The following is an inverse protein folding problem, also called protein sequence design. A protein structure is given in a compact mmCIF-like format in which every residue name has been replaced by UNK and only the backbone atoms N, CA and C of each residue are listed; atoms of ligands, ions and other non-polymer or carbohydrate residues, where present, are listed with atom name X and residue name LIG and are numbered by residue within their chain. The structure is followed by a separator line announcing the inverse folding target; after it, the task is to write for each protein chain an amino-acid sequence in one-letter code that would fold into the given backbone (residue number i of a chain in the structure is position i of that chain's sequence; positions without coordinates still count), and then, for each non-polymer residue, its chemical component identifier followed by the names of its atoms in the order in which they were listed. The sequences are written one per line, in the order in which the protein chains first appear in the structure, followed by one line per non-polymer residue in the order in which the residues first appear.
data_IF_323107455567
#
_entry.id   IF_323107455567
#
_cell.length_a   1.000
_cell.length_b   1.000
_cell.length_c   1.000
_cell.angle_alpha   90.00
_cell.angle_beta   90.00
_cell.angle_gamma   90.00
#
_symmetry.space_group_name_H-M   'P 1'
#
loop_
_entity.id
_entity.type
_entity.pdbx_description
1 polymer ?
#
# COMPACT_ATOMS: atom_id res chain seq x y z
N UNK A 1 -22.19 38.32 -39.40
CA UNK A 1 -23.70 38.19 -38.49
C UNK A 1 -24.31 36.70 -39.28
N UNK A 2 -24.10 35.96 -37.82
CA UNK A 2 -24.52 34.62 -37.53
C UNK A 2 -25.21 33.93 -36.29
N UNK A 3 -26.78 34.10 -35.79
CA UNK A 3 -27.31 33.92 -35.60
C UNK A 3 -27.06 32.89 -33.91
N UNK A 4 -27.18 33.81 -32.69
CA UNK A 4 -27.43 33.41 -31.42
C UNK A 4 -28.32 32.10 -31.30
N UNK A 5 -28.29 31.06 -30.56
CA UNK A 5 -29.18 29.69 -30.18
C UNK A 5 -29.33 30.37 -29.03
N UNK A 6 -30.15 30.16 -28.02
CA UNK A 6 -30.62 30.60 -26.73
C UNK A 6 -31.14 29.32 -26.76
N UNK A 7 -30.03 28.10 -25.54
CA UNK A 7 -30.81 27.47 -24.60
C UNK A 7 -31.64 27.89 -22.90
N UNK A 8 -32.45 27.06 -23.20
CA UNK A 8 -33.30 27.34 -22.05
C UNK A 8 -32.81 26.81 -20.83
N UNK A 9 -32.80 27.06 -19.81
CA UNK A 9 -32.72 26.52 -18.43
C UNK A 9 -34.05 25.86 -17.40
N UNK A 10 -33.86 24.59 -17.35
CA UNK A 10 -34.70 23.93 -16.95
C UNK A 10 -34.70 23.53 -15.43
N UNK A 11 -35.12 24.63 -14.06
CA UNK A 11 -35.26 24.17 -12.62
C UNK A 11 -36.19 22.89 -12.21
N UNK A 12 -35.62 21.95 -12.58
CA UNK A 12 -36.35 21.27 -11.44
C UNK A 12 -36.01 20.68 -10.09
N UNK A 13 -36.54 22.26 -8.94
CA UNK A 13 -36.77 21.56 -7.69
C UNK A 13 -37.32 20.33 -7.16
N UNK A 14 -36.53 19.00 -6.29
CA UNK A 14 -36.88 18.49 -5.90
C UNK A 14 -36.70 18.62 -4.15
N UNK A 15 -38.04 18.39 -3.29
CA UNK A 15 -37.96 18.66 -2.04
C UNK A 15 -37.18 17.46 -1.54
N UNK A 16 -36.67 17.34 -0.17
CA UNK A 16 -36.29 16.61 0.60
C UNK A 16 -37.22 16.15 1.43
N UNK A 17 -38.37 15.33 1.81
CA UNK A 17 -38.84 14.95 3.18
C UNK A 17 -38.06 14.55 4.30
N UNK A 18 -38.02 15.45 5.85
CA UNK A 18 -37.55 14.88 6.59
C UNK A 18 -38.16 14.13 7.48
N UNK A 19 -37.36 12.89 7.55
CA UNK A 19 -37.29 11.42 8.94
C UNK A 19 -36.93 12.17 10.22
N UNK A 20 -37.70 12.20 10.68
CA UNK A 20 -38.40 12.21 12.22
C UNK A 20 -37.09 11.25 12.98
N UNK A 21 -36.14 11.72 13.79
CA UNK A 21 -36.31 10.28 14.75
C UNK A 21 -37.09 10.87 16.12
N UNK A 22 -37.53 9.71 16.35
CA UNK A 22 -38.29 9.87 17.92
C UNK A 22 -37.35 9.84 19.00
N UNK A 23 -36.84 10.53 19.94
CA UNK A 23 -36.73 10.41 21.31
C UNK A 23 -37.57 9.43 22.56
N UNK A 24 -37.13 8.53 22.94
CA UNK A 24 -37.53 8.18 23.84
C UNK A 24 -36.65 7.60 25.18
N UNK A 25 -36.40 8.33 25.85
CA UNK A 25 -35.44 8.43 27.17
C UNK A 25 -36.26 7.43 28.29
N UNK A 26 -35.26 6.40 28.99
CA UNK A 26 -36.06 6.10 30.49
C UNK A 26 -34.41 6.10 31.26
N UNK A 27 -34.76 7.12 32.52
CA UNK A 27 -33.34 6.67 33.56
C UNK A 27 -34.26 6.22 34.22
N UNK A 28 -33.64 5.21 35.30
CA UNK A 28 -34.29 5.00 36.91
C UNK A 28 -33.10 4.52 37.50
N UNK A 29 -33.00 5.13 39.00
CA UNK A 29 -31.91 4.98 39.80
C UNK A 29 -31.82 3.89 40.67
N UNK A 30 -30.57 3.43 40.59
CA UNK A 30 -30.41 2.55 41.90
C UNK A 30 -29.13 2.76 42.83
N UNK A 31 -28.95 4.07 43.48
CA UNK A 31 -27.67 3.98 44.83
C UNK A 31 -27.75 2.50 45.48
N UNK A 32 -26.54 1.48 45.54
CA UNK A 32 -26.73 0.55 46.89
C UNK A 32 -25.24 1.21 47.15
N UNK A 33 -25.19 1.25 48.12
CA UNK A 33 -24.42 1.67 49.17
C UNK A 33 -22.87 0.94 49.11
N UNK A 34 -21.62 1.43 49.58
CA UNK A 34 -20.79 0.93 49.46
C UNK A 34 -20.51 0.03 50.88
N UNK A 35 -19.82 -1.45 51.04
CA UNK A 35 -19.15 -1.89 52.29
C UNK A 35 -17.93 -1.06 52.73
N UNK A 36 -17.43 -1.40 53.87
CA UNK A 36 -16.68 -0.65 54.79
C UNK A 36 -15.19 -1.01 54.07
N UNK A 37 -14.79 0.06 53.91
CA UNK A 37 -12.78 0.34 53.72
C UNK A 37 -12.11 -1.48 54.83
N UNK A 38 -11.57 -1.86 53.97
CA UNK A 38 -10.82 -2.79 54.72
C UNK A 38 -9.53 -3.34 54.30
N UNK A 39 -8.29 -2.33 55.61
CA UNK A 39 -6.78 -3.16 55.62
C UNK A 39 -5.98 -2.09 54.18
N UNK A 40 -5.66 -1.17 54.83
CA UNK A 40 -4.04 -1.31 54.37
C UNK A 40 -3.57 -2.58 53.68
N UNK A 41 -3.60 -2.81 52.83
CA UNK A 41 -2.51 -3.31 52.23
C UNK A 41 -1.94 -2.72 51.53
N UNK A 42 -0.18 -2.63 52.07
CA UNK A 42 0.91 -1.67 51.12
C UNK A 42 0.61 -2.34 49.84
N UNK A 43 1.01 -0.89 48.76
CA UNK A 43 1.26 -1.24 47.32
C UNK A 43 1.68 -2.65 46.81
N UNK A 44 0.82 -3.62 46.17
CA UNK A 44 1.24 -4.45 45.29
C UNK A 44 3.10 -4.23 45.23
N UNK A 45 3.53 -5.24 45.54
CA UNK A 45 4.66 -5.21 44.74
C UNK A 45 4.87 -6.10 43.07
N UNK A 46 4.17 -4.71 42.10
CA UNK A 46 4.40 -4.89 40.91
C UNK A 46 6.09 -5.63 40.62
N UNK A 47 6.03 -6.56 40.85
CA UNK A 47 7.21 -7.22 40.17
C UNK A 47 7.23 -6.70 38.78
N UNK A 48 8.08 -5.62 38.40
CA UNK A 48 8.41 -5.49 37.28
C UNK A 48 8.50 -6.37 36.06
N UNK A 49 7.35 -6.55 35.53
CA UNK A 49 6.95 -7.91 34.07
C UNK A 49 8.47 -7.18 33.16
N UNK A 50 9.22 -8.15 33.38
CA UNK A 50 10.19 -7.85 32.94
C UNK A 50 9.82 -8.26 30.87
N UNK A 51 9.02 -7.27 30.56
CA UNK A 51 8.45 -7.44 29.18
C UNK A 51 10.08 -8.18 28.64
N UNK A 52 9.99 -9.46 27.72
CA UNK A 52 11.25 -9.37 27.03
C UNK A 52 11.64 -8.63 26.29
N UNK A 53 12.94 -8.46 25.76
CA UNK A 53 13.01 -7.72 25.16
C UNK A 53 12.90 -8.13 23.61
N UNK A 54 12.71 -6.91 22.87
CA UNK A 54 11.83 -7.37 20.97
C UNK A 54 12.89 -8.47 20.96
N UNK A 55 12.68 -9.30 19.94
CA UNK A 55 13.78 -9.85 19.05
C UNK A 55 14.03 -9.05 17.98
N UNK A 56 15.38 -8.76 17.77
CA UNK A 56 16.54 -8.60 16.62
C UNK A 56 15.65 -8.64 15.28
N UNK A 57 16.09 -7.92 14.30
CA UNK A 57 15.32 -8.15 12.94
C UNK A 57 16.00 -9.33 12.55
N UNK A 58 14.99 -9.83 11.88
CA UNK A 58 15.52 -10.62 10.77
C UNK A 58 16.86 -10.61 10.18
N UNK A 59 16.92 -9.84 9.39
CA UNK A 59 17.97 -8.95 8.14
C UNK A 59 19.01 -7.81 8.92
N UNK A 60 19.68 -7.61 8.67
CA UNK A 60 20.96 -6.27 8.69
C UNK A 60 19.81 -5.28 8.37
N UNK A 61 20.12 -3.97 9.65
CA UNK A 61 19.82 -2.60 9.13
C UNK A 61 20.46 -2.21 7.93
N UNK A 62 19.73 -1.31 7.07
CA UNK A 62 20.31 -1.18 5.82
C UNK A 62 20.92 0.54 6.25
N UNK A 63 22.43 0.52 5.88
CA UNK A 63 23.00 2.10 6.38
C UNK A 63 22.43 2.95 5.75
N UNK A 64 21.55 4.18 6.70
CA UNK A 64 21.31 5.08 6.23
C UNK A 64 21.95 5.86 4.73
N UNK A 65 21.32 6.11 3.87
CA UNK A 65 21.16 7.00 2.43
C UNK A 65 21.80 5.95 1.55
N UNK A 66 21.52 4.46 2.18
CA UNK A 66 21.78 3.24 1.11
C UNK A 66 20.35 3.16 0.48
N UNK A 67 20.49 2.56 -0.77
CA UNK A 67 19.23 1.60 -1.37
C UNK A 67 19.53 0.35 -0.60
N UNK A 68 18.53 -0.69 -0.20
CA UNK A 68 18.30 -1.47 0.08
C UNK A 68 16.80 -2.34 0.53
N UNK A 69 16.55 -3.59 1.37
CA UNK A 69 15.99 -4.22 1.78
C UNK A 69 16.04 -4.58 3.37
N UNK A 70 15.36 -4.92 3.98
CA UNK A 70 15.55 -5.06 5.16
C UNK A 70 14.02 -5.76 5.64
N UNK A 71 14.06 -7.34 6.05
CA UNK A 71 12.70 -7.91 6.37
C UNK A 71 13.29 -7.71 8.01
N UNK A 72 12.26 -7.11 9.26
CA UNK A 72 11.85 -7.39 10.55
C UNK A 72 11.56 -8.92 10.79
N UNK A 73 10.63 -9.05 10.06
CA UNK A 73 9.46 -10.41 10.47
C UNK A 73 8.69 -10.83 9.24
N UNK A 74 8.94 -11.79 9.53
CA UNK A 74 7.90 -12.59 8.28
C UNK A 74 6.59 -12.60 8.73
N UNK A 75 6.19 -12.48 9.73
CA UNK A 75 4.88 -13.22 10.37
C UNK A 75 3.75 -11.76 10.93
N UNK A 76 5.23 -11.00 11.62
CA UNK A 76 3.75 -9.78 11.96
C UNK A 76 4.88 -8.51 12.21
N UNK A 77 6.22 -8.39 11.62
CA UNK A 77 7.20 -7.32 12.30
C UNK A 77 7.39 -6.59 10.57
N UNK A 78 7.10 -7.22 9.47
CA UNK A 78 7.05 -6.55 8.51
C UNK A 78 8.42 -5.89 7.65
N UNK A 79 8.91 -4.91 7.22
CA UNK A 79 9.95 -4.49 6.27
C UNK A 79 10.02 -3.20 6.19
N UNK A 80 10.91 -3.14 6.04
CA UNK A 80 11.84 -1.60 5.46
C UNK A 80 12.81 -1.40 4.32
N UNK A 81 12.14 -1.06 3.52
CA UNK A 81 12.64 -0.90 1.67
C UNK A 81 13.22 0.77 1.48
N UNK A 82 14.15 0.81 1.87
CA UNK A 82 15.00 2.25 2.05
C UNK A 82 15.61 2.61 0.27
N UNK A 83 14.79 3.40 -0.02
CA UNK A 83 15.09 4.07 -1.18
C UNK A 83 14.65 3.74 -2.13
N UNK A 84 13.50 2.81 -1.88
CA UNK A 84 13.12 2.69 -2.75
C UNK A 84 11.54 3.25 -2.96
N UNK A 85 10.89 3.33 -4.70
CA UNK A 85 11.50 2.72 -5.69
C UNK A 85 13.12 3.48 -6.02
N UNK A 86 13.69 2.60 -7.08
CA UNK A 86 15.61 3.37 -7.59
C UNK A 86 15.14 2.83 -8.75
N UNK A 87 16.26 3.49 -9.36
CA UNK A 87 16.21 3.97 -10.42
C UNK A 87 18.09 3.71 -10.85
N UNK A 88 18.06 2.89 -11.73
CA UNK A 88 19.44 3.19 -12.04
C UNK A 88 20.09 4.36 -12.84
N UNK A 89 21.15 4.45 -12.44
CA UNK A 89 21.69 6.23 -13.03
C UNK A 89 21.90 6.37 -14.84
N UNK A 90 21.90 5.13 -15.05
CA UNK A 90 21.45 5.11 -16.79
C UNK A 90 20.32 5.72 -17.40
N UNK A 91 19.08 4.90 -15.77
CA UNK A 91 17.43 5.14 -16.16
C UNK A 91 17.25 4.22 -16.99
N UNK A 92 18.02 3.08 -17.20
CA UNK A 92 17.38 1.80 -17.89
C UNK A 92 16.49 0.78 -17.36
N UNK A 93 16.63 0.81 -15.84
CA UNK A 93 16.25 -0.07 -15.06
C UNK A 93 15.51 0.62 -13.62
N UNK A 94 14.32 0.17 -13.28
CA UNK A 94 14.07 0.44 -11.97
C UNK A 94 14.33 -0.31 -11.00
N UNK A 95 13.67 -0.56 -10.14
CA UNK A 95 13.76 -1.45 -8.78
C UNK A 95 12.54 -1.09 -8.08
N UNK A 96 11.56 -1.69 -7.32
CA UNK A 96 10.16 -1.82 -6.57
C UNK A 96 10.32 -3.23 -5.81
N UNK A 97 9.59 -2.83 -4.68
CA UNK A 97 8.67 -3.71 -3.92
C UNK A 97 7.60 -4.16 -4.16
N UNK A 98 6.98 -5.51 -4.01
CA UNK A 98 5.57 -5.35 -4.23
C UNK A 98 5.28 -6.32 -3.19
N UNK A 99 4.23 -5.81 -2.75
CA UNK A 99 3.78 -6.74 -1.17
C UNK A 99 2.39 -7.35 -1.41
N UNK A 100 1.94 -8.41 -1.19
CA UNK A 100 0.67 -8.78 -1.30
C UNK A 100 -0.20 -8.86 -0.25
N UNK A 101 -1.27 -8.40 0.02
CA UNK A 101 -2.25 -9.09 1.22
C UNK A 101 -2.78 -10.05 0.72
N UNK A 102 -1.95 -11.09 2.13
CA UNK A 102 -2.10 -12.67 2.30
C UNK A 102 -3.37 -12.96 2.71
N UNK A 103 -4.43 -12.31 2.96
CA UNK A 103 -5.77 -12.61 3.05
C UNK A 103 -6.05 -12.67 4.79
N UNK A 104 -5.29 -11.86 5.12
CA UNK A 104 -5.25 -11.66 6.98
C UNK A 104 -4.51 -13.00 7.65
N UNK A 105 -3.80 -14.26 6.35
CA UNK A 105 -3.14 -15.25 7.50
C UNK A 105 -2.10 -14.25 8.41
N UNK A 106 -1.30 -12.98 7.82
CA UNK A 106 -0.74 -12.33 9.05
C UNK A 106 0.92 -12.37 8.03
N UNK A 107 1.07 -13.48 7.31
CA UNK A 107 2.39 -13.32 6.91
C UNK A 107 2.97 -12.21 5.60
N UNK A 108 3.71 -11.79 5.44
CA UNK A 108 4.69 -11.59 4.46
C UNK A 108 4.63 -12.06 2.98
N UNK A 109 4.08 -11.35 2.65
CA UNK A 109 4.02 -11.43 0.70
C UNK A 109 4.87 -10.69 0.44
N UNK A 110 6.13 -10.50 -0.02
CA UNK A 110 6.88 -9.45 -0.38
C UNK A 110 7.74 -10.21 -1.58
N UNK A 111 7.80 -9.61 -2.56
CA UNK A 111 8.58 -9.80 -3.96
C UNK A 111 9.54 -8.45 -4.00
N UNK A 112 10.89 -8.67 -4.74
CA UNK A 112 11.89 -7.25 -5.21
C UNK A 112 11.41 -7.55 -6.79
N UNK A 113 11.66 -6.32 -7.05
CA UNK A 113 11.44 -5.96 -8.67
C UNK A 113 12.45 -5.55 -9.58
N UNK A 114 12.79 -6.00 -10.78
CA UNK A 114 13.61 -4.92 -11.45
C UNK A 114 12.26 -5.00 -12.81
N UNK A 115 12.39 -3.76 -13.16
CA UNK A 115 11.38 -3.31 -14.37
C UNK A 115 12.57 -2.51 -15.55
N UNK A 116 12.82 -3.41 -16.58
CA UNK A 116 12.98 -2.05 -17.38
C UNK A 116 12.46 -0.97 -18.26
N UNK A 117 12.63 -0.11 -19.10
CA UNK A 117 12.13 1.30 -19.44
C UNK A 117 10.71 1.21 -19.51
N UNK A 118 10.36 -0.35 -20.16
CA UNK A 118 8.97 -0.16 -20.89
C UNK A 118 7.79 -0.64 -19.67
N UNK A 119 8.21 -0.91 -18.42
CA UNK A 119 7.69 -1.93 -17.40
C UNK A 119 7.84 -3.34 -17.21
N UNK A 120 8.27 -3.68 -18.10
CA UNK A 120 8.16 -4.86 -17.88
C UNK A 120 9.23 -5.50 -16.75
N UNK A 121 8.91 -6.37 -15.90
CA UNK A 121 9.53 -7.36 -14.95
C UNK A 121 10.96 -8.02 -15.98
N UNK A 122 11.95 -7.91 -15.23
CA UNK A 122 13.41 -8.56 -16.02
C UNK A 122 13.73 -8.81 -15.21
N UNK A 123 13.86 -9.02 -13.80
CA UNK A 123 14.24 -9.91 -12.58
C UNK A 123 13.06 -9.84 -11.41
N UNK A 124 13.28 -10.74 -10.39
CA UNK A 124 12.15 -10.84 -9.47
C UNK A 124 12.47 -11.95 -8.20
N UNK A 125 12.69 -11.27 -7.57
CA UNK A 125 13.41 -12.44 -5.91
C UNK A 125 12.11 -12.11 -5.25
N UNK A 126 11.40 -13.63 -4.88
CA UNK A 126 10.47 -13.64 -3.75
C UNK A 126 11.44 -13.86 -2.36
N UNK A 127 10.63 -12.32 -2.05
CA UNK A 127 11.68 -12.65 -0.27
C UNK A 127 11.16 -13.09 0.91
N UNK A 128 9.77 -12.97 0.39
CA UNK A 128 8.92 -13.83 1.53
C UNK A 128 7.44 -14.49 0.99
N UNK A 129 7.54 -15.68 1.35
CA UNK A 129 6.07 -16.56 0.47
C UNK A 129 5.71 -16.90 1.96
N UNK A 130 4.20 -16.48 1.74
CA UNK A 130 3.44 -16.62 3.04
C UNK A 130 2.94 -18.23 2.75
N UNK A 131 2.80 -19.20 2.00
CA UNK A 131 3.03 -20.37 1.95
C UNK A 131 4.40 -21.35 2.86
N UNK A 132 5.36 -20.48 2.99
CA UNK A 132 6.56 -20.96 3.85
C UNK A 132 6.51 -20.90 5.00
N UNK A 133 5.66 -19.96 5.35
CA UNK A 133 5.24 -20.15 7.06
C UNK A 133 4.91 -21.26 8.08
N UNK A 134 5.22 -21.19 8.94
CA UNK A 134 4.30 -22.44 10.14
C UNK A 134 3.42 -21.72 10.77
N UNK A 135 2.30 -22.29 10.59
CA UNK A 135 0.95 -22.03 11.37
C UNK A 135 1.48 -21.86 12.96
N UNK A 136 2.58 -22.20 13.26
CA UNK A 136 3.06 -22.69 14.71
C UNK A 136 3.78 -21.17 15.29
N UNK A 137 3.90 -20.58 15.65
CA UNK A 137 4.48 -19.43 16.33
C UNK A 137 5.83 -20.12 17.65
N UNK A 138 6.58 -19.96 16.59
CA UNK A 138 8.34 -20.80 16.78
C UNK A 138 8.61 -20.13 18.63
N UNK A 139 8.84 -21.41 19.23
CA UNK A 139 9.20 -21.30 21.25
C UNK A 139 10.30 -20.04 21.30
N UNK A 140 10.15 -19.11 21.79
CA UNK A 140 10.96 -18.36 22.41
C UNK A 140 12.61 -19.04 21.94
N UNK A 141 13.36 -18.93 21.46
CA UNK A 141 14.76 -19.20 21.69
C UNK A 141 14.76 -20.44 20.22
N UNK A 142 13.86 -20.79 19.52
CA UNK A 142 14.08 -21.58 18.25
C UNK A 142 15.39 -21.73 17.73
N UNK A 143 15.53 -22.60 17.07
CA UNK A 143 16.52 -22.33 15.47
C UNK A 143 15.80 -21.37 14.50
N UNK A 144 16.16 -20.36 13.31
CA UNK A 144 15.73 -19.95 12.62
C UNK A 144 14.87 -21.24 11.56
N UNK A 145 13.56 -20.92 11.67
CA UNK A 145 12.89 -21.40 10.56
C UNK A 145 13.03 -21.72 8.90
N UNK A 146 13.07 -22.71 8.33
CA UNK A 146 13.56 -22.91 6.77
C UNK A 146 12.86 -21.67 5.63
N UNK A 147 11.59 -20.67 6.31
CA UNK A 147 11.44 -19.74 5.78
C UNK A 147 12.45 -18.35 5.96
N UNK A 148 12.44 -18.19 7.32
CA UNK A 148 13.47 -17.40 8.11
C UNK A 148 15.17 -17.38 7.31
N UNK A 149 15.39 -18.25 7.26
CA UNK A 149 16.91 -18.86 6.31
C UNK A 149 16.93 -18.89 4.78
N UNK A 150 15.48 -18.98 4.11
CA UNK A 150 15.47 -18.45 2.67
C UNK A 150 15.04 -16.81 2.49
N UNK A 151 14.45 -16.13 3.31
CA UNK A 151 13.77 -14.66 3.42
C UNK A 151 15.73 -14.07 3.82
N UNK A 152 16.50 -14.43 4.35
CA UNK A 152 17.89 -13.93 5.21
C UNK A 152 18.60 -13.88 3.69
N UNK A 153 18.62 -15.24 2.80
CA UNK A 153 18.86 -15.31 1.50
C UNK A 153 18.72 -14.95 0.61
N UNK A 154 17.31 -14.54 0.37
CA UNK A 154 16.91 -13.26 -0.79
C UNK A 154 17.23 -12.10 -0.43
N UNK A 155 16.55 -11.79 0.83
CA UNK A 155 17.40 -10.07 1.22
C UNK A 155 18.70 -10.19 0.88
N UNK A 156 19.57 -10.80 1.28
CA UNK A 156 21.27 -10.66 0.79
C UNK A 156 21.19 -10.52 -1.04
N UNK A 157 21.00 -11.80 -1.31
CA UNK A 157 20.59 -11.48 -2.96
C UNK A 157 20.09 -10.37 -3.25
N UNK A 158 18.95 -9.74 -3.09
CA UNK A 158 18.46 -8.32 -3.47
C UNK A 158 19.43 -6.95 -2.92
N UNK A 159 19.98 -7.02 -1.83
CA UNK A 159 20.69 -6.21 -1.67
C UNK A 159 22.30 -6.16 -2.33
N UNK A 160 22.74 -7.12 -2.83
CA UNK A 160 23.98 -7.37 -3.73
C UNK A 160 23.33 -6.88 -5.24
N UNK A 161 22.24 -6.75 -5.09
CA UNK A 161 21.88 -6.11 -6.72
C UNK A 161 22.09 -4.58 -6.19
N UNK A 162 21.67 -4.49 -5.59
CA UNK A 162 22.06 -2.14 -5.53
C UNK A 162 23.24 -2.26 -5.13
N UNK A 163 24.41 -3.01 -4.27
CA UNK A 163 25.35 -2.71 -4.32
C UNK A 163 26.53 -3.25 -5.52
N UNK A 164 25.79 -3.69 -6.48
CA UNK A 164 26.27 -3.96 -7.67
C UNK A 164 25.94 -2.56 -8.85
N UNK A 165 25.45 -1.87 -8.76
CA UNK A 165 24.70 -0.52 -9.71
C UNK A 165 24.52 0.39 -9.08
N UNK A 166 25.29 1.29 -10.21
CA UNK A 166 24.42 2.83 -9.59
C UNK A 166 23.24 3.21 -9.42
N UNK A 167 22.97 2.88 -8.27
CA UNK A 167 21.52 3.43 -8.40
C UNK A 167 21.15 4.33 -7.40
N UNK A 168 20.50 5.16 -7.65
CA UNK A 168 19.65 6.01 -6.66
C UNK A 168 18.01 6.72 -6.53
N UNK A 169 17.78 6.54 -5.39
CA UNK A 169 16.42 6.81 -4.92
C UNK A 169 15.29 7.67 -6.01
N UNK A 170 14.08 6.98 -6.08
CA UNK A 170 13.10 7.98 -7.10
C UNK A 170 12.28 8.99 -6.09
N UNK A 171 12.71 9.96 -6.11
CA UNK A 171 11.58 11.10 -5.24
C UNK A 171 10.07 11.13 -6.01
N UNK A 172 9.53 11.07 -4.77
CA UNK A 172 7.66 10.22 -5.00
C UNK A 172 7.15 10.98 -3.94
N UNK A 173 5.64 10.82 -4.04
CA UNK A 173 4.81 11.25 -3.58
C UNK A 173 4.51 10.30 -2.10
N UNK A 174 4.00 10.33 -0.62
CA UNK A 174 3.71 9.37 0.10
C UNK A 174 3.01 8.12 -0.43
N UNK A 175 3.38 6.87 -0.36
CA UNK A 175 2.27 5.88 -1.04
C UNK A 175 0.89 6.08 -0.42
N UNK A 176 -0.06 6.22 -1.07
CA UNK A 176 -1.50 5.84 -0.16
C UNK A 176 -2.14 5.03 0.08
N UNK A 177 -2.17 4.16 1.35
CA UNK A 177 -2.73 2.68 1.77
C UNK A 177 -3.62 2.44 1.13
N UNK A 178 -4.34 1.32 1.09
CA UNK A 178 -5.22 0.83 1.11
C UNK A 178 -6.71 1.12 2.12
N UNK A 179 -7.72 1.66 1.62
CA UNK A 179 -8.70 1.60 2.53
C UNK A 179 -9.72 1.44 1.64
N UNK A 180 -10.85 0.55 2.76
CA UNK A 180 -12.44 0.59 2.09
C UNK A 180 -12.78 1.55 1.53
N UNK A 181 -12.89 2.63 2.13
CA UNK A 181 -13.51 4.01 1.90
C UNK A 181 -12.65 4.55 0.54
N UNK A 182 -12.15 4.07 0.37
CA UNK A 182 -10.72 4.37 -1.12
C UNK A 182 -11.84 4.93 -2.47
N UNK A 183 -11.59 5.85 -2.70
CA UNK A 183 -12.50 6.37 -3.64
C UNK A 183 -11.10 6.30 -5.26
N UNK A 184 -11.27 4.91 -5.95
CA UNK A 184 -10.36 4.43 -6.49
C UNK A 184 -9.73 5.90 -7.79
N UNK A 185 -10.43 6.55 -7.71
CA UNK A 185 -10.35 7.57 -8.55
C UNK A 185 -9.61 9.28 -8.12
N UNK A 186 -9.09 8.74 -6.74
CA UNK A 186 -8.16 9.64 -5.73
C UNK A 186 -7.05 10.16 -7.05
N UNK A 187 -6.78 11.11 -6.84
CA UNK A 187 -6.12 11.97 -7.35
C UNK A 187 -4.73 12.02 -6.49
N UNK A 188 -3.52 11.56 -7.08
CA UNK A 188 -2.37 11.51 -6.73
C UNK A 188 -1.76 13.35 -6.88
N UNK A 189 -1.19 13.72 -6.31
CA UNK A 189 -0.21 14.93 -6.67
C UNK A 189 1.17 15.46 -6.18
N UNK A 190 2.06 15.12 -7.26
CA UNK A 190 3.43 15.64 -6.87
C UNK A 190 3.78 16.75 -7.59
N UNK A 191 4.66 17.47 -6.55
CA UNK A 191 4.93 19.01 -7.16
C UNK A 191 4.12 19.88 -7.66
N UNK A 192 4.01 20.40 -8.95
CA UNK A 192 2.96 20.99 -9.79
C UNK A 192 2.14 19.83 -10.60
N UNK A 193 2.02 19.05 -10.82
CA UNK A 193 1.45 17.39 -11.57
C UNK A 193 0.35 16.95 -10.55
N UNK A 194 -0.67 17.11 -11.34
CA UNK A 194 -2.07 15.97 -10.51
C UNK A 194 -2.07 14.70 -11.59
N UNK A 195 -1.69 13.80 -10.99
CA UNK A 195 -2.36 12.66 -11.49
C UNK A 195 -3.51 11.47 -11.10
N UNK A 196 -4.08 11.35 -12.01
CA UNK A 196 -5.78 10.51 -11.90
C UNK A 196 -5.73 9.23 -13.04
N UNK A 197 -6.05 8.01 -12.13
CA UNK A 197 -5.81 7.07 -12.89
C UNK A 197 -7.63 6.87 -13.41
N UNK A 198 -7.90 6.72 -14.56
CA UNK A 198 -9.57 6.30 -14.91
C UNK A 198 -9.38 4.66 -15.16
N UNK A 199 -10.06 4.04 -14.08
CA UNK A 199 -9.32 2.69 -13.63
C UNK A 199 -10.24 1.74 -15.19
N UNK A 200 -11.51 2.16 -15.31
CA UNK A 200 -12.16 1.65 -16.51
C UNK A 200 -11.58 1.33 -18.01
N UNK A 201 -10.87 2.48 -17.94
CA UNK A 201 -10.28 2.76 -19.00
C UNK A 201 -8.81 2.92 -19.24
N UNK A 202 -7.80 2.14 -17.91
CA UNK A 202 -6.77 1.81 -18.16
C UNK A 202 -5.86 2.97 -18.33
N UNK A 203 -6.18 4.38 -17.84
CA UNK A 203 -5.81 5.47 -18.40
C UNK A 203 -5.26 6.04 -17.34
N UNK A 204 -4.37 6.39 -17.25
CA UNK A 204 -3.70 7.61 -16.18
C UNK A 204 -3.71 9.16 -17.11
N UNK A 205 -4.40 10.41 -16.30
CA UNK A 205 -3.66 11.51 -16.97
C UNK A 205 -3.21 12.66 -16.09
N UNK A 206 -2.69 13.35 -17.24
CA UNK A 206 -1.85 13.93 -15.90
C UNK A 206 -2.10 15.04 -16.52
N UNK A 207 -1.99 16.48 -15.02
CA UNK A 207 -2.68 18.02 -15.03
C UNK A 207 -1.82 18.67 -14.73
N UNK A 208 -1.22 19.78 -15.33
CA UNK A 208 -0.71 20.71 -14.41
C UNK A 208 -1.85 21.93 -14.12
N UNK A 209 -2.15 21.92 -13.02
CA UNK A 209 -3.37 22.67 -12.80
C UNK A 209 -4.35 22.11 -13.32
N UNK A 210 -5.31 23.36 -14.11
CA UNK A 210 -6.68 22.49 -14.81
C UNK A 210 -6.20 22.46 -16.08
N UNK A 211 -5.34 21.94 -16.80
CA UNK A 211 -4.55 22.09 -17.91
C UNK A 211 -4.41 20.52 -18.00
N UNK A 212 -4.88 19.59 -18.82
CA UNK A 212 -4.45 18.29 -19.08
C UNK A 212 -3.13 18.31 -20.12
N UNK A 213 -2.16 17.93 -19.64
CA UNK A 213 -0.64 17.84 -20.65
C UNK A 213 -0.23 16.55 -20.42
N UNK A 214 -0.78 15.88 -20.10
CA UNK A 214 -0.63 14.13 -21.11
C UNK A 214 -1.86 12.93 -20.75
N UNK A 215 -1.62 11.75 -21.11
CA UNK A 215 -2.49 10.91 -20.97
C UNK A 215 -1.84 9.91 -21.61
N UNK A 216 -1.65 8.50 -20.64
CA UNK A 216 -1.04 7.06 -21.26
C UNK A 216 -1.64 6.36 -20.81
N UNK A 217 -1.95 5.38 -22.01
CA UNK A 217 -2.91 4.12 -21.46
C UNK A 217 -2.08 2.83 -21.15
N UNK A 218 -2.45 2.39 -20.21
CA UNK A 218 -2.10 1.05 -19.26
C UNK A 218 -2.51 0.05 -19.13
N UNK A 219 -3.03 -0.40 -20.80
CA UNK A 219 -3.76 -1.38 -21.46
C UNK A 219 -3.44 -2.78 -21.04
N UNK A 220 -1.82 -3.30 -20.46
CA UNK A 220 -1.95 -4.44 -20.21
C UNK A 220 -1.27 -4.45 -18.36
N UNK A 221 -1.59 -3.47 -17.66
CA UNK A 221 -0.63 -3.17 -16.44
C UNK A 221 -1.05 -4.11 -15.46
N UNK A 222 -3.09 -4.07 -15.58
CA UNK A 222 -3.62 -4.72 -14.72
C UNK A 222 -4.90 -5.05 -15.49
N UNK A 223 -5.94 -6.45 -15.02
CA UNK A 223 -6.64 -6.96 -15.50
C UNK A 223 -8.25 -5.37 -15.30
N UNK A 224 -8.47 -4.93 -15.83
CA UNK A 224 -10.07 -4.23 -15.77
C UNK A 224 -11.37 -5.13 -14.60
N UNK A 225 -11.17 -4.20 -13.41
CA UNK A 225 -12.20 -5.21 -13.07
C UNK A 225 -13.77 -5.73 -13.71
N UNK A 226 -13.88 -6.55 -13.27
CA UNK A 226 -15.42 -6.94 -14.28
C UNK A 226 -16.74 -6.14 -12.76
N UNK A 227 -17.48 -7.13 -13.11
CA UNK A 227 -18.95 -6.37 -12.46
C UNK A 227 -19.15 -7.04 -11.39
N UNK A 228 -18.93 -6.52 -9.72
CA UNK A 228 -18.90 -7.38 -8.93
C UNK A 228 -19.93 -8.21 -8.57
N UNK A 229 -19.97 -9.32 -8.13
CA UNK A 229 -20.55 -10.41 -7.97
C UNK A 229 -21.22 -10.16 -6.49
N UNK A 230 -22.36 -9.94 -6.47
CA UNK A 230 -23.02 -9.94 -5.06
C UNK A 230 -23.25 -11.47 -4.09
N UNK A 231 -22.97 -12.49 -5.24
CA UNK A 231 -23.13 -13.67 -4.52
C UNK A 231 -21.49 -14.03 -4.55
N UNK A 232 -20.33 -13.18 -4.76
CA UNK A 232 -19.14 -14.12 -4.60
C UNK A 232 -18.60 -13.59 -3.37
N UNK A 233 -17.85 -14.60 -2.33
CA UNK A 233 -17.27 -13.98 -0.86
C UNK A 233 -16.04 -12.96 -1.28
N UNK A 234 -15.47 -13.24 -2.53
CA UNK A 234 -14.51 -12.22 -3.15
C UNK A 234 -14.98 -11.44 -4.39
N UNK A 235 -15.14 -10.74 -4.21
CA UNK A 235 -15.25 -9.76 -5.95
C UNK A 235 -13.79 -8.85 -6.36
N UNK A 236 -13.51 -8.87 -7.49
CA UNK A 236 -12.78 -8.56 -7.90
C UNK A 236 -11.99 -7.49 -7.01
N UNK A 237 -10.44 -7.29 -7.25
CA UNK A 237 -9.85 -6.27 -6.74
C UNK A 237 -9.82 -4.95 -7.84
N UNK A 238 -10.32 -3.70 -6.60
CA UNK A 238 -9.87 -2.32 -7.17
C UNK A 238 -8.77 -1.82 -7.55
N UNK A 239 -8.22 -1.68 -8.29
CA UNK A 239 -6.53 -0.87 -8.61
C UNK A 239 -7.25 0.61 -8.34
N UNK A 240 -6.21 1.31 -7.46
CA UNK A 240 -5.93 2.32 -7.32
C UNK A 240 -4.46 3.08 -7.64
N UNK A 241 -4.58 4.28 -7.88
CA UNK A 241 -3.53 4.92 -7.79
C UNK A 241 -2.74 5.28 -6.76
N UNK A 242 -1.90 4.57 -6.49
CA UNK A 242 -1.22 4.06 -4.62
C UNK A 242 -0.25 5.48 -4.59
N UNK A 243 0.81 5.61 -5.37
CA UNK A 243 2.11 6.54 -5.23
C UNK A 243 2.32 7.20 -7.03
N UNK A 244 2.71 7.92 -7.02
CA UNK A 244 3.64 8.55 -8.14
C UNK A 244 4.88 8.63 -8.14
N UNK A 245 6.51 8.23 -8.72
CA UNK A 245 7.75 8.62 -8.23
C UNK A 245 8.29 9.70 -9.80
N UNK A 246 8.92 10.49 -9.53
CA UNK A 246 9.07 11.04 -10.93
C UNK A 246 11.01 11.39 -10.72
N UNK A 247 11.29 11.05 -12.26
CA UNK A 247 12.09 10.75 -12.66
C UNK A 247 12.78 12.46 -14.00
N UNK A 248 13.20 13.40 -13.28
CA UNK A 248 13.39 14.62 -14.46
C UNK A 248 14.31 14.48 -14.95
N UNK A 249 15.59 13.60 -14.47
CA UNK A 249 16.99 13.44 -15.57
C UNK A 249 16.21 12.71 -16.88
N UNK A 250 15.79 11.49 -16.60
CA UNK A 250 14.97 10.47 -17.53
C UNK A 250 13.82 10.52 -18.13
N UNK A 251 13.62 11.78 -17.56
CA UNK A 251 11.76 12.44 -18.05
C UNK A 251 11.03 10.97 -17.97
N UNK A 252 11.11 10.60 -16.70
CA UNK A 252 9.57 9.38 -16.80
C UNK A 252 9.00 9.95 -15.31
N UNK A 253 8.11 8.90 -15.36
CA UNK A 253 7.15 8.79 -14.16
C UNK A 253 6.85 7.25 -14.07
N UNK A 254 7.06 6.87 -12.82
CA UNK A 254 6.78 5.54 -12.48
C UNK A 254 5.72 5.61 -11.39
N UNK A 255 4.64 4.96 -11.74
CA UNK A 255 3.47 4.72 -10.93
C UNK A 255 3.27 3.50 -10.64
N UNK A 256 2.85 3.67 -9.49
CA UNK A 256 2.48 2.66 -8.38
C UNK A 256 1.36 2.11 -8.41
N UNK A 257 0.50 1.44 -8.75
CA UNK A 257 -0.68 1.13 -8.84
C UNK A 257 -0.84 0.01 -7.72
N UNK A 258 -1.94 0.22 -6.61
CA UNK A 258 -2.27 -0.56 -6.01
C UNK A 258 -3.65 -1.53 -6.08
N UNK A 259 -4.02 -2.59 -5.08
CA UNK A 259 -4.97 -3.41 -5.54
C UNK A 259 -6.03 -3.15 -3.84
N UNK A 260 -7.39 -2.55 -3.67
CA UNK A 260 -8.29 -3.17 -2.85
C UNK A 260 -8.45 -4.33 -3.10
N UNK A 261 -8.89 -5.10 -1.84
CA UNK A 261 -8.69 -6.73 -1.90
C UNK A 261 -10.86 -6.40 -1.96
N UNK A 262 -11.40 -7.32 -2.70
CA UNK A 262 -13.12 -7.42 -2.84
C UNK A 262 -13.67 -7.74 -1.80
N UNK A 263 -13.26 -8.24 -0.31
CA UNK A 263 -13.85 -8.37 0.66
C UNK A 263 -12.80 -8.46 1.77
N UNK A 264 -13.52 -9.19 2.70
CA UNK A 264 -12.99 -9.52 4.37
C UNK A 264 -11.97 -11.20 3.96
N UNK A 265 -10.74 -10.99 4.11
CA UNK A 265 -9.90 -11.88 3.62
C UNK A 265 -10.05 -12.32 2.52
N UNK A 266 -9.75 -11.83 1.76
CA UNK A 266 -9.92 -12.38 0.00
C UNK A 266 -8.48 -11.47 -0.52
N UNK A 267 -7.69 -11.44 0.01
CA UNK A 267 -6.12 -11.26 0.01
C UNK A 267 -6.59 -9.82 -1.12
N UNK A 268 -5.04 -9.27 -1.36
CA UNK A 268 -5.01 -8.75 -2.95
C UNK A 268 -3.87 -8.83 -3.02
N UNK A 269 -3.82 -9.05 -4.57
CA UNK A 269 -2.49 -9.20 -4.89
C UNK A 269 -1.24 -7.83 -4.92
N UNK A 270 -0.22 -8.02 -4.64
CA UNK A 270 0.56 -6.89 -4.69
C UNK A 270 0.99 -5.77 -5.88
N UNK A 271 0.94 -4.63 -5.47
CA UNK A 271 0.97 -3.40 -6.03
C UNK A 271 1.81 -4.09 -7.83
N UNK A 272 1.27 -2.96 -8.47
CA UNK A 272 1.93 -3.74 -10.16
C UNK A 272 2.45 -2.09 -10.84
N UNK A 273 3.61 -1.74 -11.66
CA UNK A 273 3.94 -0.89 -11.58
C UNK A 273 3.93 -0.39 -13.45
N UNK A 274 3.79 0.78 -13.62
CA UNK A 274 3.71 1.35 -14.82
C UNK A 274 4.84 2.18 -15.28
N UNK A 275 5.25 2.68 -16.03
CA UNK A 275 6.67 3.73 -16.69
C UNK A 275 5.81 4.28 -17.85
N UNK A 276 6.09 5.72 -17.54
CA UNK A 276 4.73 6.80 -18.59
C UNK A 276 6.07 7.88 -18.38
N UNK A 277 5.90 8.66 -19.37
CA UNK A 277 7.14 9.71 -20.10
C UNK A 277 6.61 10.93 -18.85
N UNK A 278 7.06 11.53 -18.58
CA UNK A 278 6.66 12.84 -18.25
C UNK A 278 6.39 13.88 -19.17
N UNK A 279 5.47 14.38 -19.09
CA UNK A 279 5.10 15.73 -20.03
C UNK A 279 6.19 16.81 -19.87
N UNK A 280 6.79 17.31 -21.03
CA UNK A 280 7.69 17.87 -21.29
C UNK A 280 7.04 19.81 -20.91
#
# INVERSE_FOLDING_TARGET
MRPTLALALALATLAFTACKRDDDAKPAPGASAPPPSARDAGPPQVDAMMMPLPAPPLTPAIPPGTIGLQVIDVTYGGFVAQGLPAIKGDGSMIAVVAVADDGGRGYLDLEARVLDASGKVVKAVRVADPNQADPEEPAAGAPPSAADLATKAAVAEVNAWFAAGDWRALPGSEPIPPSDDLDAELPVTYRDLTFRLEVRKQLVTIRRGDAKVASHKLTRVYPVPGKPDADAPCNDEQPYLSAVHVDDAAAKVVLTIGFVAGGHNCGARGPVHAIVPLPK
#
